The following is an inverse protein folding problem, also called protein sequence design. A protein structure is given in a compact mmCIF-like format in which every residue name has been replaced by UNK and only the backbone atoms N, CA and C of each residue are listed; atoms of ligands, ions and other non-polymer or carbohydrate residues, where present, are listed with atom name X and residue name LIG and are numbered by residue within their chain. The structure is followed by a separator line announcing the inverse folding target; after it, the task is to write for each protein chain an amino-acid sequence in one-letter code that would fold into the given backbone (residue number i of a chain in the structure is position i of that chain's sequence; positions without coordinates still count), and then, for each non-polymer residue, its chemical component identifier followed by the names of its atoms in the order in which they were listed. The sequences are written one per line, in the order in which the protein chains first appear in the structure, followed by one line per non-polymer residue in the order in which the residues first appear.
data_IF_071316084582
#
_entry.id   IF_071316084582
#
_cell.length_a   1.000
_cell.length_b   1.000
_cell.length_c   1.000
_cell.angle_alpha   90.00
_cell.angle_beta   90.00
_cell.angle_gamma   90.00
#
_symmetry.space_group_name_H-M   'P 1'
#
loop_
_entity.id
_entity.type
_entity.pdbx_description
1 polymer ?
#
# COMPACT_ATOMS: atom_id res chain seq x y z
N UNK A 1 8.87 -7.96 8.31
CA UNK A 1 9.70 -9.12 8.75
C UNK A 1 9.38 -9.98 9.72
N UNK A 2 9.62 -11.14 9.09
CA UNK A 2 9.66 -12.48 10.27
C UNK A 2 7.71 -12.65 10.42
N UNK A 3 7.08 -12.61 8.94
CA UNK A 3 5.67 -13.17 8.71
C UNK A 3 5.52 -14.41 9.09
N UNK A 4 6.43 -15.32 7.92
CA UNK A 4 6.60 -16.72 7.80
C UNK A 4 6.35 -17.59 8.95
N UNK A 5 7.58 -16.86 9.82
CA UNK A 5 8.00 -17.74 11.02
C UNK A 5 7.43 -17.45 11.87
N UNK A 6 6.49 -16.30 12.28
CA UNK A 6 5.12 -15.78 13.37
C UNK A 6 4.20 -16.47 12.99
N UNK A 7 3.83 -16.80 11.78
CA UNK A 7 2.69 -17.82 11.48
C UNK A 7 2.81 -19.24 11.98
N UNK A 8 4.02 -19.37 11.64
CA UNK A 8 4.61 -21.07 12.00
C UNK A 8 4.61 -21.06 13.58
N UNK A 9 4.85 -20.25 14.46
CA UNK A 9 4.90 -20.08 15.77
C UNK A 9 3.81 -19.90 16.30
N UNK A 10 2.89 -19.57 15.26
CA UNK A 10 1.30 -19.26 15.78
C UNK A 10 0.25 -20.37 15.86
N UNK A 11 0.85 -20.67 14.65
CA UNK A 11 0.14 -22.05 14.03
C UNK A 11 0.83 -23.42 15.27
N UNK A 12 1.55 -23.21 16.20
CA UNK A 12 2.08 -24.29 16.89
C UNK A 12 2.00 -24.35 18.22
N UNK A 13 1.33 -23.16 18.25
CA UNK A 13 0.93 -22.62 19.59
C UNK A 13 -0.47 -22.82 20.03
N UNK A 14 -1.45 -23.32 18.62
CA UNK A 14 -2.44 -23.54 18.77
C UNK A 14 -2.37 -25.48 18.56
N UNK A 15 -1.11 -25.92 18.30
CA UNK A 15 -1.27 -27.60 18.23
C UNK A 15 -1.81 -28.03 16.31
N UNK A 16 -1.45 -26.69 15.86
CA UNK A 16 -1.65 -27.22 14.47
C UNK A 16 -0.48 -27.80 14.08
N UNK A 17 -0.94 -28.96 13.05
CA UNK A 17 0.08 -29.57 12.05
C UNK A 17 0.36 -29.36 10.37
N UNK A 18 1.35 -29.66 10.31
CA UNK A 18 1.39 -28.99 8.89
C UNK A 18 1.42 -29.98 7.89
N UNK A 19 0.34 -30.33 7.05
CA UNK A 19 0.44 -31.03 5.95
C UNK A 19 1.10 -31.07 4.66
N UNK A 20 1.70 -31.34 3.86
CA UNK A 20 2.39 -31.34 2.64
C UNK A 20 2.39 -33.06 1.96
N UNK A 21 1.20 -32.48 0.82
CA UNK A 21 1.22 -34.17 0.12
C UNK A 21 0.51 -35.14 1.13
N UNK A 22 1.39 -36.35 0.98
CA UNK A 22 1.19 -37.30 2.11
C UNK A 22 1.77 -37.49 3.35
N UNK A 23 2.91 -35.88 3.34
CA UNK A 23 3.88 -35.93 4.45
C UNK A 23 3.31 -34.98 5.30
N UNK A 24 3.03 -35.53 7.00
CA UNK A 24 2.45 -34.29 7.83
C UNK A 24 4.03 -34.05 8.63
N UNK A 25 4.03 -32.87 9.38
CA UNK A 25 4.87 -32.24 10.21
C UNK A 25 4.55 -31.79 11.32
N UNK A 26 5.60 -32.23 12.34
CA UNK A 26 4.90 -31.43 13.58
C UNK A 26 6.11 -30.43 14.25
N UNK A 27 5.80 -29.27 14.68
CA UNK A 27 6.51 -28.43 14.69
C UNK A 27 7.21 -28.85 16.38
N UNK A 28 6.57 -29.09 17.06
CA UNK A 28 7.56 -30.41 18.15
C UNK A 28 8.51 -30.82 18.04
N UNK A 29 8.38 -31.73 17.00
CA UNK A 29 9.30 -32.73 15.93
C UNK A 29 10.88 -31.87 15.53
N UNK A 30 11.77 -32.23 16.17
CA UNK A 30 13.26 -31.25 15.58
C UNK A 30 13.14 -31.49 14.28
N UNK A 31 12.76 -32.53 13.70
CA UNK A 31 13.07 -32.40 12.33
C UNK A 31 11.74 -31.36 11.81
N UNK A 32 10.83 -31.87 11.71
CA UNK A 32 9.73 -31.17 11.57
C UNK A 32 9.88 -29.68 11.76
N UNK A 33 10.33 -29.24 12.83
CA UNK A 33 10.81 -27.89 12.81
C UNK A 33 11.47 -26.53 12.18
N UNK A 34 12.40 -27.82 12.09
CA UNK A 34 13.77 -27.72 11.22
C UNK A 34 13.34 -27.45 9.21
N UNK A 35 12.66 -28.39 9.26
CA UNK A 35 12.37 -28.37 7.88
C UNK A 35 11.03 -27.29 7.37
N UNK A 36 10.49 -26.94 8.79
CA UNK A 36 9.22 -25.46 8.64
C UNK A 36 10.29 -24.18 8.74
N UNK A 37 10.87 -23.85 9.52
CA UNK A 37 12.26 -23.02 9.26
C UNK A 37 12.71 -22.71 7.93
N UNK A 38 13.13 -23.80 7.71
CA UNK A 38 14.15 -23.80 6.05
C UNK A 38 13.23 -23.00 5.18
N UNK A 39 11.64 -23.48 5.11
CA UNK A 39 10.72 -22.97 4.31
C UNK A 39 10.45 -21.32 4.74
N UNK A 40 10.52 -21.32 5.91
CA UNK A 40 9.73 -19.73 6.12
C UNK A 40 10.95 -18.76 5.81
N UNK A 41 12.74 -19.28 5.97
CA UNK A 41 13.42 -18.58 5.80
C UNK A 41 13.44 -19.10 3.82
N UNK A 42 13.39 -19.74 3.31
CA UNK A 42 13.04 -19.22 2.04
C UNK A 42 12.02 -18.39 1.30
N UNK A 43 10.79 -18.78 1.45
CA UNK A 43 10.28 -17.56 1.66
C UNK A 43 9.86 -16.19 1.93
N UNK A 44 10.92 -16.05 2.82
CA UNK A 44 11.26 -14.46 3.46
C UNK A 44 12.16 -14.58 2.21
N UNK A 45 12.99 -14.94 1.85
CA UNK A 45 14.41 -14.50 0.82
C UNK A 45 13.78 -14.02 -0.10
N UNK A 46 12.66 -14.50 -0.73
CA UNK A 46 12.30 -14.78 -2.19
C UNK A 46 11.32 -13.66 -2.50
N UNK A 47 10.16 -13.21 -0.89
CA UNK A 47 9.66 -12.07 -0.84
C UNK A 47 11.06 -10.80 -0.93
N UNK A 48 11.72 -10.44 0.01
CA UNK A 48 12.85 -9.59 -0.17
C UNK A 48 13.42 -9.74 -1.83
N UNK A 49 13.22 -10.68 -2.15
CA UNK A 49 14.17 -10.49 -3.15
C UNK A 49 13.52 -9.83 -4.39
N UNK A 50 12.14 -10.60 -4.69
CA UNK A 50 10.80 -9.59 -4.97
C UNK A 50 11.05 -7.48 -4.62
N UNK A 51 11.07 -7.66 -3.36
CA UNK A 51 10.71 -6.18 -3.05
C UNK A 51 12.19 -5.38 -3.55
N UNK A 52 13.40 -6.28 -3.58
CA UNK A 52 14.71 -5.42 -4.21
C UNK A 52 14.20 -4.96 -5.63
N UNK A 53 14.02 -6.21 -6.15
CA UNK A 53 13.20 -5.81 -7.83
C UNK A 53 12.67 -4.72 -8.23
N UNK A 54 11.67 -4.72 -7.16
CA UNK A 54 10.22 -3.73 -7.36
C UNK A 54 11.29 -2.21 -6.78
N UNK A 55 11.73 -2.17 -6.01
CA UNK A 55 12.61 -0.93 -5.38
C UNK A 55 13.39 -0.22 -6.61
N UNK A 56 14.50 -0.68 -7.22
CA UNK A 56 15.15 -1.17 -8.15
C UNK A 56 14.78 -0.15 -9.26
N UNK A 57 13.30 -0.96 -10.01
CA UNK A 57 12.85 -0.64 -11.06
C UNK A 57 11.83 0.51 -10.67
N UNK A 58 11.58 0.55 -9.41
CA UNK A 58 10.75 2.24 -9.02
C UNK A 58 11.83 3.82 -9.16
N UNK A 59 13.08 2.63 -8.51
CA UNK A 59 14.05 4.30 -8.74
C UNK A 59 14.62 4.35 -10.18
N UNK A 60 14.54 3.16 -11.34
CA UNK A 60 15.28 3.52 -12.58
C UNK A 60 13.44 4.59 -13.62
N UNK A 61 12.37 4.10 -12.67
CA UNK A 61 11.14 5.27 -12.83
C UNK A 61 10.82 6.45 -12.46
N UNK A 62 11.47 6.71 -11.58
CA UNK A 62 11.74 7.75 -10.93
C UNK A 62 12.48 8.76 -11.68
N UNK A 63 13.75 8.12 -11.68
CA UNK A 63 15.01 8.75 -12.34
C UNK A 63 14.44 8.96 -14.37
N UNK A 64 13.93 8.46 -15.06
CA UNK A 64 12.53 8.59 -16.06
C UNK A 64 11.55 9.01 -15.75
N UNK A 65 11.37 9.89 -14.91
CA UNK A 65 10.37 11.01 -15.06
C UNK A 65 8.77 10.17 -15.17
N UNK A 66 8.55 8.48 -14.91
CA UNK A 66 7.68 8.03 -15.35
C UNK A 66 6.16 7.61 -14.26
N UNK A 67 7.04 8.21 -13.18
CA UNK A 67 6.09 7.46 -11.73
C UNK A 67 5.41 9.19 -11.60
N UNK A 68 4.40 8.99 -12.19
CA UNK A 68 3.36 10.23 -11.83
C UNK A 68 2.73 9.58 -10.60
N UNK A 69 2.36 10.26 -9.26
CA UNK A 69 1.26 9.76 -8.15
C UNK A 69 0.15 9.59 -8.65
N UNK A 70 -0.85 9.91 -7.88
CA UNK A 70 -2.05 9.95 -7.89
C UNK A 70 -2.52 10.86 -8.63
N UNK A 71 -3.30 10.86 -9.84
CA UNK A 71 -4.08 11.92 -10.44
C UNK A 71 -4.80 12.82 -9.83
N UNK A 72 -4.74 14.22 -9.79
CA UNK A 72 -5.85 14.74 -9.17
C UNK A 72 -7.32 14.30 -10.08
N UNK A 73 -8.33 13.88 -9.09
CA UNK A 73 -9.27 13.33 -9.59
C UNK A 73 -10.53 14.70 -10.33
N UNK A 74 -10.15 15.75 -10.27
CA UNK A 74 -10.31 17.08 -11.05
C UNK A 74 -9.49 17.63 -12.12
N UNK A 75 -9.86 17.87 -13.17
CA UNK A 75 -8.70 18.86 -14.15
C UNK A 75 -8.35 20.13 -13.51
N UNK A 76 -7.12 20.41 -13.69
CA UNK A 76 -7.08 22.56 -14.04
C UNK A 76 -7.87 23.33 -13.87
N UNK A 77 -9.04 23.41 -14.89
CA UNK A 77 -10.32 24.09 -15.26
C UNK A 77 -11.01 24.41 -14.15
N UNK A 78 -11.32 23.12 -13.51
CA UNK A 78 -12.40 22.88 -12.58
C UNK A 78 -11.75 23.09 -11.19
N UNK A 79 -10.49 22.73 -10.94
CA UNK A 79 -9.71 22.86 -10.12
C UNK A 79 -9.66 24.84 -9.60
N UNK A 80 -9.40 25.32 -10.99
CA UNK A 80 -9.27 26.97 -10.63
C UNK A 80 -10.57 27.73 -10.59
N UNK A 81 -11.77 27.22 -11.03
CA UNK A 81 -13.15 27.79 -10.73
C UNK A 81 -13.29 27.20 -8.88
N UNK A 82 -13.27 26.38 -8.31
CA UNK A 82 -13.15 26.53 -7.47
C UNK A 82 -12.65 26.93 -6.28
N UNK A 83 -11.62 27.32 -6.98
CA UNK A 83 -10.41 28.42 -6.01
C UNK A 83 -11.27 29.95 -6.21
N UNK A 84 -11.65 29.98 -7.26
CA UNK A 84 -12.26 31.00 -7.82
C UNK A 84 -13.37 31.56 -6.97
N UNK A 85 -14.19 30.79 -7.17
CA UNK A 85 -15.60 30.99 -6.07
C UNK A 85 -15.64 30.71 -5.01
N UNK A 86 -14.80 30.00 -4.35
CA UNK A 86 -14.62 29.88 -2.62
C UNK A 86 -13.76 31.53 -2.35
N UNK A 87 -13.01 31.99 -2.95
CA UNK A 87 -12.10 33.54 -2.90
C UNK A 87 -13.45 34.30 -2.90
N UNK A 88 -14.14 34.44 -3.71
CA UNK A 88 -15.55 35.44 -3.72
C UNK A 88 -16.50 35.21 -3.15
N UNK A 89 -16.62 33.98 -2.02
CA UNK A 89 -17.64 34.06 -0.94
C UNK A 89 -18.93 33.33 -1.25
N UNK A 90 -18.96 32.57 -2.98
CA UNK A 90 -20.19 32.54 -3.09
C UNK A 90 -20.58 31.54 -3.07
N UNK A 91 -19.72 30.33 -2.56
CA UNK A 91 -20.17 28.80 -2.01
C UNK A 91 -19.54 28.40 -1.15
N UNK A 92 -20.42 27.68 -0.38
CA UNK A 92 -19.54 27.06 0.77
C UNK A 92 -18.83 25.76 0.16
N UNK A 93 -18.08 24.93 0.82
CA UNK A 93 -17.21 24.20 1.28
C UNK A 93 -18.26 22.97 0.36
N UNK A 94 -18.78 22.66 1.20
CA UNK A 94 -19.89 21.49 0.85
C UNK A 94 -20.68 21.59 -0.21
N UNK A 95 -21.55 22.29 -0.43
CA UNK A 95 -21.87 22.74 -2.27
C UNK A 95 -21.18 22.25 -3.03
N UNK A 96 -19.69 22.74 -2.95
CA UNK A 96 -18.70 22.85 -3.94
C UNK A 96 -18.11 20.99 -4.05
N UNK A 97 -18.26 20.50 -3.04
CA UNK A 97 -17.97 18.69 -2.71
C UNK A 97 -19.21 17.91 -3.31
N UNK A 98 -20.58 18.53 -3.45
CA UNK A 98 -21.12 18.06 -3.94
C UNK A 98 -22.26 18.61 -5.64
N UNK A 99 -21.46 19.69 -6.04
CA UNK A 99 -21.54 20.20 -7.38
C UNK A 99 -20.66 18.97 -8.01
N UNK A 100 -19.10 19.02 -7.77
CA UNK A 100 -18.17 18.23 -8.44
C UNK A 100 -18.18 16.57 -7.97
N UNK A 101 -18.94 15.90 -7.19
CA UNK A 101 -19.19 15.02 -6.95
C UNK A 101 -17.91 14.25 -6.18
N UNK A 102 -16.79 15.40 -5.74
CA UNK A 102 -15.77 14.81 -4.51
C UNK A 102 -15.76 15.09 -2.79
N UNK A 103 -15.06 13.85 -2.18
CA UNK A 103 -14.74 14.44 -1.33
C UNK A 103 -14.75 15.90 -0.63
N UNK A 104 -14.97 16.14 1.09
CA UNK A 104 -14.85 17.82 1.38
C UNK A 104 -13.14 17.79 1.40
N UNK A 105 -12.67 16.57 1.87
CA UNK A 105 -11.00 16.95 1.81
C UNK A 105 -10.31 17.18 0.09
N UNK A 106 -11.00 16.75 -0.77
CA UNK A 106 -9.95 16.81 -2.02
C UNK A 106 -10.68 18.44 -2.49
N UNK A 107 -12.04 19.09 -2.01
CA UNK A 107 -12.15 20.53 -1.75
C UNK A 107 -11.24 21.75 -1.61
N UNK A 108 -11.35 20.87 -0.02
CA UNK A 108 -10.19 21.60 1.06
C UNK A 108 -8.79 21.62 0.38
N UNK A 109 -8.46 20.21 -0.04
CA UNK A 109 -6.72 20.40 -0.58
C UNK A 109 -6.58 21.07 -1.68
N UNK A 110 -7.47 21.47 -2.37
CA UNK A 110 -7.66 22.27 -3.61
C UNK A 110 -7.63 23.83 -3.60
N UNK A 111 -8.17 24.53 -2.26
CA UNK A 111 -8.20 25.29 -1.61
C UNK A 111 -7.04 25.69 -0.82
N UNK A 112 -6.69 24.78 0.01
CA UNK A 112 -5.56 24.74 1.31
C UNK A 112 -4.15 24.65 0.45
N UNK A 113 -3.96 23.95 -0.31
CA UNK A 113 -3.02 22.90 -0.72
C UNK A 113 -2.01 23.69 -1.49
N UNK A 114 -1.17 24.18 -0.63
CA UNK A 114 0.19 24.33 -1.47
C UNK A 114 0.36 23.46 -2.87
N UNK A 115 0.36 24.31 -4.10
CA UNK A 115 0.98 23.14 -5.36
C UNK A 115 1.77 22.02 -5.43
N UNK A 116 1.18 21.18 -4.36
CA UNK A 116 1.83 20.02 -4.55
C UNK A 116 1.17 18.80 -4.33
N UNK A 117 0.46 18.80 -5.71
CA UNK A 117 0.08 17.10 -5.44
C UNK A 117 1.17 16.29 -5.33
N UNK A 118 0.83 15.48 -4.32
CA UNK A 118 1.79 14.38 -3.97
C UNK A 118 1.72 13.34 -4.80
N UNK A 119 2.96 13.02 -5.78
CA UNK A 119 3.52 12.24 -6.37
C UNK A 119 3.46 10.50 -5.92
#
# INVERSE_FOLDING_TARGET
MAEANQILTDLSERGVLFGLGASVYDWSDPFGRLFLQTLAMVAEFEANLGHMRTREGMALAKKNGKLKGKQPKLPEPARRSIRRRYAQGEVSLADLATEYSVGRSTIHRIIHGAGQDPA
#
